data_IF_571981965086
#
_entry.id   IF_571981965086
#
_cell.length_a   1.000
_cell.length_b   1.000
_cell.length_c   1.000
_cell.angle_alpha   90.00
_cell.angle_beta   90.00
_cell.angle_gamma   90.00
#
_symmetry.space_group_name_H-M   'P 1'
#
loop_
_entity.id
_entity.type
_entity.pdbx_description
1 polymer ?
#
# COMPACT_ATOMS: atom_id res chain seq x y z
N UNK A 1 -2.86 15.77 -1.81
CA UNK A 1 -3.00 14.58 -2.46
C UNK A 1 -2.07 13.82 -1.07
N UNK A 2 -2.91 12.82 -0.15
CA UNK A 2 -2.42 11.69 0.87
C UNK A 2 -2.41 10.12 0.06
N UNK A 3 -1.68 9.71 0.53
CA UNK A 3 -1.11 8.60 0.41
C UNK A 3 -2.04 7.08 1.25
N UNK A 4 -2.26 6.08 0.98
CA UNK A 4 -2.62 5.18 1.94
C UNK A 4 -1.57 3.76 1.08
N UNK A 5 -1.20 3.44 2.06
CA UNK A 5 -1.03 1.60 1.42
C UNK A 5 -0.81 0.77 2.18
N UNK A 6 -1.63 -0.32 2.35
CA UNK A 6 -1.56 -1.50 2.80
C UNK A 6 -0.51 -1.96 2.36
N UNK A 7 0.57 -2.87 3.11
CA UNK A 7 1.43 -3.59 3.16
C UNK A 7 0.73 -4.60 3.68
N UNK A 8 0.93 -5.87 2.82
CA UNK A 8 0.48 -7.58 3.33
C UNK A 8 1.25 -8.51 2.88
N UNK A 9 1.54 -9.97 3.49
CA UNK A 9 2.11 -11.03 3.55
C UNK A 9 1.80 -11.79 2.61
N UNK A 10 0.22 -11.34 2.10
CA UNK A 10 -0.50 -12.33 1.20
C UNK A 10 -0.35 -12.16 -0.04
N UNK A 11 -0.82 -12.91 -0.95
CA UNK A 11 -0.41 -13.14 -2.53
C UNK A 11 -0.57 -11.29 -3.06
N UNK A 12 0.65 -10.82 -4.18
CA UNK A 12 0.48 -9.79 -4.47
C UNK A 12 -0.56 -10.23 -6.50
N UNK A 13 -1.52 -10.90 -6.26
CA UNK A 13 -2.27 -11.53 -6.75
C UNK A 13 -3.54 -10.38 -6.82
N UNK A 14 -3.84 -10.01 -5.91
CA UNK A 14 -4.66 -8.77 -5.19
C UNK A 14 -4.90 -7.47 -5.05
N UNK A 15 -2.96 -7.38 -5.46
CA UNK A 15 -2.30 -6.35 -5.64
C UNK A 15 -3.41 -5.08 -6.38
N UNK A 16 -3.71 -3.43 -6.28
CA UNK A 16 -4.37 -3.02 -6.94
C UNK A 16 -4.17 -1.37 -6.02
N UNK A 17 -4.72 -0.57 -7.31
CA UNK A 17 -4.82 0.66 -6.68
C UNK A 17 -5.53 1.64 -7.22
N UNK A 18 -6.21 2.89 -6.23
CA UNK A 18 -7.12 4.02 -7.25
C UNK A 18 -6.71 4.99 -6.44
N UNK A 19 -7.55 5.85 -7.37
CA UNK A 19 -7.43 7.13 -6.30
C UNK A 19 -9.09 7.33 -6.08
N UNK A 20 -9.41 8.44 -4.90
CA UNK A 20 -10.42 8.59 -5.20
C UNK A 20 -10.75 9.83 -3.62
N UNK A 21 -12.13 10.67 -3.92
CA UNK A 21 -11.85 11.88 -2.53
C UNK A 21 -13.03 11.54 -1.38
N UNK A 22 -12.46 12.33 -0.60
CA UNK A 22 -12.64 12.18 0.86
C UNK A 22 -13.26 13.21 1.16
N UNK A 23 -14.26 13.96 1.56
CA UNK A 23 -14.07 15.01 1.94
C UNK A 23 -13.36 16.41 1.88
N UNK A 24 -13.24 16.64 -0.04
CA UNK A 24 -12.70 17.30 -0.61
C UNK A 24 -10.95 16.76 -0.40
N UNK A 25 -10.44 15.99 0.17
CA UNK A 25 -9.15 15.92 0.02
C UNK A 25 -8.81 14.25 -1.24
N UNK A 26 -8.10 14.44 -2.00
CA UNK A 26 -7.86 13.49 -2.79
C UNK A 26 -6.62 12.29 -1.69
N UNK A 27 -7.31 11.04 -2.19
CA UNK A 27 -6.41 10.33 -1.21
C UNK A 27 -6.14 9.08 -2.75
N UNK A 28 -5.01 8.66 -3.00
CA UNK A 28 -4.41 7.20 -3.65
C UNK A 28 -4.19 6.67 -2.60
N UNK A 29 -5.20 4.81 -2.88
CA UNK A 29 -5.33 4.12 -1.85
C UNK A 29 -4.23 2.92 -2.47
N UNK A 30 -3.72 2.25 -1.96
CA UNK A 30 -2.82 0.78 -2.68
C UNK A 30 -2.59 -0.34 -1.67
N UNK A 31 -2.84 -1.28 -2.41
CA UNK A 31 -2.60 -2.34 -1.52
C UNK A 31 -1.68 -2.93 -2.19
N UNK A 32 -0.31 -3.97 -1.36
CA UNK A 32 0.89 -4.31 -2.18
C UNK A 32 1.28 -5.70 -1.42
N UNK A 33 0.92 -6.49 -2.12
CA UNK A 33 1.32 -7.94 -1.45
C UNK A 33 2.87 -8.53 -1.43
N UNK A 34 3.38 -9.13 -0.32
CA UNK A 34 4.60 -9.76 -0.74
C UNK A 34 5.06 -10.71 -0.84
N UNK A 35 3.99 -11.71 -1.33
CA UNK A 35 3.98 -13.14 -1.69
C UNK A 35 4.55 -14.04 -0.37
N UNK A 36 4.38 -13.68 1.15
CA UNK A 36 5.14 -14.01 2.09
C UNK A 36 6.82 -13.75 2.51
N UNK A 37 7.16 -12.74 1.83
CA UNK A 37 8.42 -12.43 2.17
C UNK A 37 8.42 -11.21 2.69
N UNK A 38 8.95 -11.57 4.00
CA UNK A 38 8.91 -10.36 5.34
C UNK A 38 10.19 -9.58 5.16
N UNK A 39 11.74 -9.91 4.42
CA UNK A 39 12.34 -8.48 4.45
C UNK A 39 11.34 -7.65 3.49
N UNK A 40 10.95 -8.17 2.20
CA UNK A 40 10.40 -7.03 1.30
C UNK A 40 9.71 -6.20 2.06
N UNK A 41 8.57 -6.78 2.81
CA UNK A 41 7.49 -6.16 3.35
C UNK A 41 8.13 -5.31 4.56
N UNK A 42 9.09 -5.72 5.65
CA UNK A 42 9.91 -4.82 6.29
C UNK A 42 10.81 -3.27 5.60
N UNK A 43 11.31 -3.72 4.50
CA UNK A 43 11.80 -2.39 3.56
C UNK A 43 10.58 -1.82 2.76
N UNK A 44 9.56 -1.95 2.42
CA UNK A 44 8.09 -1.59 1.88
C UNK A 44 7.64 -0.37 3.54
N UNK A 45 7.79 -1.18 4.69
CA UNK A 45 7.15 0.13 5.60
C UNK A 45 8.26 1.27 6.38
N UNK A 46 9.72 0.68 5.84
CA UNK A 46 10.24 1.85 5.97
C UNK A 46 10.13 2.76 4.98
N UNK A 47 10.08 2.80 3.64
CA UNK A 47 10.03 2.96 2.93
C UNK A 47 9.20 4.16 2.56
N UNK A 48 8.46 3.54 3.38
CA UNK A 48 6.65 4.12 3.26
C UNK A 48 6.78 5.05 4.57
N UNK A 49 7.34 4.66 5.79
CA UNK A 49 7.38 5.90 6.87
C UNK A 49 8.25 6.89 6.82
N UNK A 50 7.33 7.58 6.93
CA UNK A 50 7.55 9.13 6.25
C UNK A 50 8.61 9.98 6.99
#
# INVERSE_FOLDING_TARGET
MKRIVSVSLGSSKRDHAFETEFMGEKFRIERIGTNGDWDKAIRLIYQLDG
#
